data_IF_705588037677
#
_entry.id   IF_705588037677
#
_cell.length_a   1.000
_cell.length_b   1.000
_cell.length_c   1.000
_cell.angle_alpha   90.00
_cell.angle_beta   90.00
_cell.angle_gamma   90.00
#
_symmetry.space_group_name_H-M   'P 1'
#
loop_
_entity.id
_entity.type
_entity.pdbx_description
1 polymer ?
#
# COMPACT_ATOMS: atom_id res chain seq x y z
N UNK A 1 -13.88 2.52 43.24
CA UNK A 1 -13.80 3.19 41.97
C UNK A 1 -12.44 4.21 41.15
N UNK A 2 -12.23 3.11 40.34
CA UNK A 2 -10.79 3.31 39.41
C UNK A 2 -11.11 4.38 38.61
N UNK A 3 -10.82 5.73 38.89
CA UNK A 3 -10.48 6.36 37.95
C UNK A 3 -9.89 6.22 36.79
N UNK A 4 -10.19 5.85 35.83
CA UNK A 4 -9.57 5.81 34.20
C UNK A 4 -9.52 6.78 33.73
N UNK A 5 -8.28 7.82 34.31
CA UNK A 5 -7.06 8.47 33.40
C UNK A 5 -7.28 8.28 31.96
N UNK A 6 -8.01 8.86 31.18
CA UNK A 6 -7.48 8.89 29.19
C UNK A 6 -6.46 8.94 29.71
N UNK A 7 -5.52 7.87 29.37
CA UNK A 7 -4.12 8.00 28.87
C UNK A 7 -4.50 8.44 27.07
N UNK A 8 -3.97 9.81 26.67
CA UNK A 8 -3.90 10.51 25.51
C UNK A 8 -3.43 9.36 24.83
N UNK A 9 -4.15 8.28 23.72
CA UNK A 9 -3.55 7.26 23.37
C UNK A 9 -2.07 7.79 22.34
N UNK A 10 -1.08 7.90 22.96
CA UNK A 10 -0.07 8.37 22.07
C UNK A 10 0.12 7.63 20.92
N UNK A 11 0.31 8.09 19.69
CA UNK A 11 0.09 7.71 18.44
C UNK A 11 1.75 7.61 18.32
N UNK A 12 2.32 6.53 17.11
CA UNK A 12 3.72 6.69 17.20
C UNK A 12 4.30 7.82 16.53
N UNK A 13 3.62 8.18 15.42
CA UNK A 13 3.93 9.36 14.21
C UNK A 13 3.27 11.17 14.87
N UNK A 14 2.67 10.95 16.47
CA UNK A 14 1.84 12.11 16.58
C UNK A 14 2.65 13.42 16.38
N UNK A 15 4.01 13.74 16.10
CA UNK A 15 4.35 14.95 16.32
C UNK A 15 5.21 14.94 14.58
N UNK A 16 4.73 14.07 14.32
CA UNK A 16 5.09 14.41 12.29
C UNK A 16 4.38 14.49 11.45
N UNK A 17 4.43 16.16 10.80
CA UNK A 17 3.49 16.24 9.90
C UNK A 17 4.16 16.00 8.69
N UNK A 18 2.87 15.19 7.46
CA UNK A 18 3.19 15.07 6.22
C UNK A 18 3.02 16.13 5.48
N UNK A 19 3.79 16.72 4.56
CA UNK A 19 2.76 17.76 3.12
C UNK A 19 2.94 16.54 1.81
N UNK A 20 1.89 15.90 1.67
CA UNK A 20 1.52 14.76 0.52
C UNK A 20 0.77 15.87 -0.59
N UNK A 21 1.98 16.00 -1.73
CA UNK A 21 1.38 16.42 -3.05
C UNK A 21 1.21 14.96 -4.23
N UNK A 22 1.10 14.02 -3.53
CA UNK A 22 0.98 12.55 -4.58
C UNK A 22 -0.06 12.40 -5.00
N UNK A 23 -0.37 11.64 -5.94
CA UNK A 23 -1.31 11.39 -6.50
C UNK A 23 -1.70 9.63 -6.56
N UNK A 24 -2.93 9.15 -7.15
CA UNK A 24 -3.16 8.28 -7.63
C UNK A 24 -3.46 6.71 -6.01
N UNK A 25 -2.31 6.26 -6.95
CA UNK A 25 -2.26 5.10 -5.31
C UNK A 25 -0.31 4.79 -4.80
N UNK A 26 0.42 5.15 -5.24
CA UNK A 26 1.52 4.95 -4.94
C UNK A 26 2.24 5.88 -3.87
N UNK A 27 1.86 7.20 -3.79
CA UNK A 27 2.29 7.97 -2.82
C UNK A 27 1.35 7.57 -2.15
N UNK A 28 -0.34 7.93 -1.91
CA UNK A 28 -1.41 8.18 -1.51
C UNK A 28 -1.54 6.65 -0.16
N UNK A 29 -0.91 5.76 -0.58
CA UNK A 29 -0.96 4.75 -0.16
C UNK A 29 -0.19 5.01 0.71
N UNK A 30 1.30 5.01 0.89
CA UNK A 30 2.14 5.28 1.76
C UNK A 30 1.99 6.78 3.10
N UNK A 31 1.15 7.66 2.42
CA UNK A 31 0.78 8.52 3.63
C UNK A 31 -0.37 7.93 4.11
N UNK A 32 -1.05 7.08 3.51
CA UNK A 32 -2.44 6.10 4.52
C UNK A 32 -1.49 5.71 5.48
N UNK A 33 -0.79 4.84 5.39
CA UNK A 33 -0.33 4.19 6.63
C UNK A 33 0.63 5.18 7.32
N UNK A 34 1.47 6.31 6.94
CA UNK A 34 1.70 7.14 7.90
C UNK A 34 0.70 7.58 8.70
N UNK A 35 -0.71 7.82 8.20
CA UNK A 35 -1.33 8.91 8.60
C UNK A 35 -2.10 7.47 10.03
N UNK A 36 -2.47 6.69 9.59
CA UNK A 36 -3.09 5.61 10.62
C UNK A 36 -1.81 5.11 11.85
N UNK A 37 -0.45 5.81 11.47
CA UNK A 37 0.09 5.37 12.48
C UNK A 37 0.21 6.95 13.55
N UNK A 38 -0.25 7.90 12.82
CA UNK A 38 -0.83 9.13 13.69
C UNK A 38 0.01 10.50 13.37
N UNK A 39 0.87 9.98 11.78
CA UNK A 39 0.97 11.48 11.28
C UNK A 39 0.01 12.20 10.88
N UNK A 40 0.28 13.41 11.09
CA UNK A 40 -0.64 14.56 10.86
C UNK A 40 -0.17 14.72 9.09
N UNK A 41 -1.30 14.17 8.35
CA UNK A 41 -1.23 14.44 6.44
C UNK A 41 -2.33 15.18 6.08
N UNK A 42 -1.67 16.41 5.60
CA UNK A 42 -2.39 17.48 4.96
C UNK A 42 -1.69 17.05 3.31
N UNK A 43 -3.02 16.77 2.78
CA UNK A 43 -2.86 16.08 1.84
C UNK A 43 -3.48 17.33 0.43
N UNK A 44 -2.27 17.83 -0.45
CA UNK A 44 -2.64 19.06 -1.31
C UNK A 44 -3.07 18.65 -2.54
N UNK A 45 -4.24 18.75 -3.20
CA UNK A 45 -5.21 18.81 -4.40
C UNK A 45 -4.93 20.20 -4.86
N UNK A 46 -5.26 19.82 -6.67
CA UNK A 46 -5.74 21.08 -7.33
C UNK A 46 -7.11 21.22 -6.92
N UNK A 47 -6.91 22.42 -7.42
CA UNK A 47 -8.53 23.20 -6.91
C UNK A 47 -9.40 22.39 -7.95
N UNK A 48 -9.67 21.17 -8.80
CA UNK A 48 -10.52 20.38 -8.98
C UNK A 48 -10.30 18.91 -8.50
N UNK A 49 -9.48 19.35 -7.42
CA UNK A 49 -8.93 17.71 -7.55
C UNK A 49 -8.57 16.60 -7.66
N UNK A 50 -7.87 15.79 -7.19
CA UNK A 50 -7.12 14.82 -8.14
C UNK A 50 -7.90 13.44 -8.86
N UNK A 51 -7.30 13.05 -9.80
CA UNK A 51 -7.93 12.35 -10.77
C UNK A 51 -8.60 10.83 -10.19
N UNK A 52 -8.16 10.76 -8.77
CA UNK A 52 -8.16 8.92 -8.23
C UNK A 52 -9.91 9.48 -7.39
N UNK A 53 -10.15 10.56 -7.40
CA UNK A 53 -11.46 10.96 -7.01
C UNK A 53 -12.50 10.32 -8.23
N UNK A 54 -11.94 10.16 -9.32
CA UNK A 54 -13.09 10.35 -10.45
C UNK A 54 -13.16 8.75 -10.72
N UNK A 55 -12.57 8.01 -10.71
CA UNK A 55 -12.20 6.54 -10.51
C UNK A 55 -13.52 5.60 -10.20
N UNK A 56 -14.32 4.94 -11.15
CA UNK A 56 -14.92 3.92 -10.60
C UNK A 56 -14.40 2.61 -9.69
N UNK A 57 -15.63 2.36 -8.91
CA UNK A 57 -16.98 2.37 -8.65
C UNK A 57 -16.84 3.58 -7.51
N UNK A 58 -17.83 4.79 -7.17
CA UNK A 58 -18.11 5.47 -6.59
C UNK A 58 -19.17 5.78 -5.60
N UNK A 59 -18.38 5.90 -4.36
CA UNK A 59 -19.55 5.44 -2.95
C UNK A 59 -19.79 7.33 -2.69
N UNK A 60 -20.68 7.66 -2.59
CA UNK A 60 -21.17 9.79 -2.12
C UNK A 60 -20.17 10.20 -3.28
N UNK A 61 -20.25 10.14 -4.58
CA UNK A 61 -19.68 10.69 -5.42
C UNK A 61 -17.85 10.43 -5.22
N UNK A 62 -17.77 9.50 -5.04
CA UNK A 62 -15.73 9.55 -4.57
C UNK A 62 -15.81 8.13 -4.53
N UNK A 63 -14.60 7.91 -5.80
CA UNK A 63 -13.86 6.63 -5.59
C UNK A 63 -13.57 6.25 -4.64
N UNK A 64 -14.04 4.57 -4.88
CA UNK A 64 -13.24 3.72 -3.82
C UNK A 64 -11.83 4.18 -3.20
N UNK A 65 -11.04 3.95 -4.48
CA UNK A 65 -9.86 4.26 -4.33
C UNK A 65 -9.38 5.50 -3.73
N UNK A 66 -9.74 6.38 -3.65
CA UNK A 66 -9.79 7.66 -2.86
C UNK A 66 -9.87 7.93 -1.10
N UNK A 67 -11.17 6.79 -1.20
CA UNK A 67 -11.92 6.57 0.30
C UNK A 67 -11.27 5.53 0.72
N UNK A 68 -10.08 4.47 0.27
CA UNK A 68 -8.89 3.84 0.59
C UNK A 68 -8.06 4.09 1.35
N UNK A 69 -7.41 5.45 0.48
CA UNK A 69 -5.72 5.63 0.30
C UNK A 69 -5.91 7.61 0.90
N UNK A 70 -7.16 8.00 1.31
CA UNK A 70 -6.76 9.14 1.87
C UNK A 70 -7.60 9.12 3.18
N UNK A 71 -8.18 8.29 3.50
CA UNK A 71 -8.77 8.32 4.82
C UNK A 71 -7.36 8.89 5.60
N UNK A 72 -7.83 9.29 7.11
CA UNK A 72 -6.89 10.06 7.91
C UNK A 72 -6.36 11.40 7.49
N UNK A 73 -6.32 11.90 6.71
CA UNK A 73 -5.96 12.64 5.73
C UNK A 73 -6.52 14.15 5.97
N UNK A 74 -5.96 15.32 5.98
CA UNK A 74 -6.52 16.74 5.99
C UNK A 74 -6.39 17.31 4.22
N UNK A 75 -7.17 17.30 3.64
CA UNK A 75 -7.49 17.80 2.08
C UNK A 75 -7.67 18.93 2.32
N UNK A 76 -6.64 19.97 1.40
CA UNK A 76 -6.83 21.31 0.89
C UNK A 76 -6.74 21.64 -0.21
N UNK A 77 -7.01 22.10 -0.76
CA UNK A 77 -6.95 22.40 -2.43
C UNK A 77 -6.04 23.79 -2.48
N UNK A 78 -4.62 23.74 -3.80
CA UNK A 78 -4.05 25.10 -4.10
C UNK A 78 -3.74 24.77 -5.54
N UNK A 79 -3.88 26.44 -6.26
CA UNK A 79 -3.60 26.48 -7.47
C UNK A 79 -1.79 26.97 -7.19
N UNK A 80 -1.23 25.56 -7.45
CA UNK A 80 0.04 25.28 -7.59
C UNK A 80 0.39 26.14 -8.36
N UNK A 81 0.11 26.93 -9.97
CA UNK A 81 0.84 27.53 -10.71
C UNK A 81 0.52 29.06 -10.43
N UNK A 82 -0.26 29.25 -9.68
CA UNK A 82 -0.34 30.60 -8.76
C UNK A 82 0.75 30.91 -8.07
N UNK A 83 1.53 32.46 -8.09
CA UNK A 83 2.36 32.87 -6.78
C UNK A 83 2.31 32.69 -5.49
N UNK A 84 0.47 33.03 -5.40
CA UNK A 84 0.16 32.56 -3.63
C UNK A 84 -0.12 31.76 -3.58
N UNK A 85 -0.75 30.50 -4.47
CA UNK A 85 -0.87 29.37 -4.12
C UNK A 85 0.21 28.56 -3.37
N UNK A 86 2.02 28.44 -4.43
CA UNK A 86 3.03 28.42 -4.66
C UNK A 86 3.56 28.72 -3.12
N UNK A 87 3.25 30.04 -2.65
CA UNK A 87 3.52 30.48 -1.38
C UNK A 87 2.82 30.09 -0.19
N UNK A 88 2.02 29.77 -0.69
CA UNK A 88 1.20 28.61 0.83
C UNK A 88 1.58 27.40 1.19
N UNK A 89 1.90 26.48 -0.12
CA UNK A 89 2.56 25.20 -0.55
C UNK A 89 4.21 25.54 0.46
N UNK A 90 5.29 26.65 0.32
CA UNK A 90 6.24 26.95 0.70
C UNK A 90 5.87 27.26 2.34
N UNK A 91 4.88 27.70 2.78
CA UNK A 91 4.41 27.86 3.94
C UNK A 91 4.09 26.80 4.64
N UNK A 92 3.50 25.91 4.11
CA UNK A 92 2.85 24.17 4.64
C UNK A 92 4.40 23.70 4.69
N UNK A 93 4.90 23.12 4.03
CA UNK A 93 6.42 23.16 3.69
C UNK A 93 7.11 22.83 5.17
N UNK A 94 7.60 24.90 5.18
CA UNK A 94 8.29 25.02 5.93
C UNK A 94 7.59 24.25 7.77
N UNK A 95 6.85 24.20 7.74
CA UNK A 95 5.90 23.77 9.07
C UNK A 95 5.73 22.11 9.06
N UNK A 96 6.21 21.41 7.64
CA UNK A 96 6.26 20.18 7.71
C UNK A 96 7.90 19.36 8.08
N UNK A 97 7.80 18.31 8.61
CA UNK A 97 8.82 17.23 8.84
C UNK A 97 9.04 16.35 7.33
N UNK A 98 7.90 16.06 6.62
CA UNK A 98 7.96 15.13 5.59
C UNK A 98 7.14 15.81 4.63
N UNK A 99 7.72 15.48 3.04
CA UNK A 99 7.15 16.48 1.80
C UNK A 99 7.23 15.00 1.19
N UNK A 100 6.18 14.53 0.32
CA UNK A 100 6.11 13.51 -0.60
C UNK A 100 5.40 14.03 -2.25
N UNK A 101 5.75 13.30 -2.86
CA UNK A 101 5.28 13.53 -4.45
C UNK A 101 5.56 12.63 -5.21
N UNK A 102 4.64 12.25 -6.43
CA UNK A 102 4.90 11.58 -7.31
C UNK A 102 5.05 11.86 -8.69
N UNK A 103 5.24 13.43 -9.05
CA UNK A 103 4.65 13.76 -10.45
C UNK A 103 5.85 13.20 -11.46
N UNK A 104 5.26 13.69 -12.51
CA UNK A 104 6.76 13.39 -13.70
C UNK A 104 7.91 14.32 -13.39
N UNK A 105 9.15 13.53 -13.31
CA UNK A 105 10.10 14.25 -13.09
C UNK A 105 10.51 15.55 -13.41
N UNK A 106 10.85 16.34 -12.46
CA UNK A 106 10.57 17.97 -12.36
C UNK A 106 9.77 19.09 -12.67
N UNK A 107 8.61 18.06 -12.97
CA UNK A 107 7.57 18.70 -12.50
C UNK A 107 7.33 19.67 -11.42
N UNK A 108 7.49 19.45 -9.70
CA UNK A 108 7.88 19.84 -8.76
C UNK A 108 9.11 21.11 -8.76
N UNK A 109 9.82 20.96 -9.43
CA UNK A 109 11.15 21.85 -9.97
C UNK A 109 10.73 22.91 -10.58
N UNK A 110 9.88 22.52 -12.25
CA UNK A 110 9.00 23.93 -12.47
C UNK A 110 8.09 24.89 -11.60
N UNK A 111 7.53 23.88 -10.35
CA UNK A 111 6.49 24.68 -9.63
C UNK A 111 7.87 25.31 -8.35
N UNK A 112 8.97 25.39 -8.36
CA UNK A 112 9.40 25.90 -7.45
C UNK A 112 9.12 25.25 -6.17
N UNK A 113 8.68 23.99 -6.60
CA UNK A 113 8.79 23.39 -4.92
C UNK A 113 9.46 21.44 -5.40
N UNK A 114 10.25 22.46 -5.69
CA UNK A 114 11.20 20.62 -5.81
C UNK A 114 12.00 20.50 -4.39
N UNK A 115 13.05 19.47 -4.23
CA UNK A 115 13.50 19.50 -2.94
C UNK A 115 14.38 20.83 -2.59
N UNK A 116 15.42 21.08 -3.56
CA UNK A 116 16.10 22.31 -3.29
C UNK A 116 15.49 23.77 -2.94
N UNK A 117 14.38 23.81 -3.40
CA UNK A 117 13.55 24.82 -2.96
C UNK A 117 13.06 24.87 -1.77
N UNK A 118 12.23 23.44 -1.21
CA UNK A 118 12.16 23.49 0.14
C UNK A 118 12.83 23.56 0.67
N UNK A 119 13.67 22.91 1.01
CA UNK A 119 15.25 22.65 1.48
C UNK A 119 15.99 24.31 2.22
N UNK A 120 15.54 25.32 1.04
CA UNK A 120 15.65 26.53 1.53
C UNK A 120 14.55 27.04 2.51
N UNK A 121 13.63 26.88 2.88
CA UNK A 121 12.21 27.29 3.89
C UNK A 121 12.63 26.05 5.38
N UNK A 122 13.07 25.15 4.86
CA UNK A 122 13.29 24.17 6.00
C UNK A 122 14.21 23.27 5.64
N UNK A 123 15.48 23.65 5.84
CA UNK A 123 16.75 22.79 5.98
C UNK A 123 16.68 21.29 6.32
N UNK A 124 16.06 20.89 7.24
CA UNK A 124 16.45 19.80 7.91
C UNK A 124 15.20 18.93 7.21
N UNK A 125 14.51 19.07 6.05
CA UNK A 125 13.34 18.58 5.56
C UNK A 125 13.55 16.93 4.90
N UNK A 126 12.74 16.14 5.07
CA UNK A 126 12.65 15.06 4.31
C UNK A 126 11.71 14.93 3.13
N UNK A 127 12.25 14.64 1.65
CA UNK A 127 11.40 14.88 0.90
C UNK A 127 11.60 13.76 0.06
N UNK A 128 10.65 13.05 -0.01
CA UNK A 128 10.56 11.82 -0.77
C UNK A 128 9.82 11.96 -2.24
N UNK A 129 10.61 12.15 -3.01
CA UNK A 129 10.29 11.44 -4.26
C UNK A 129 10.60 10.36 -5.15
N UNK A 130 8.69 10.10 -5.73
CA UNK A 130 8.34 8.68 -6.26
C UNK A 130 8.14 8.64 -7.62
N UNK A 131 9.02 7.61 -7.87
CA UNK A 131 9.06 7.70 -10.02
C UNK A 131 8.77 6.70 -10.25
N UNK A 132 8.56 6.34 -11.26
CA UNK A 132 8.63 4.88 -12.57
C UNK A 132 10.41 4.00 -12.31
N UNK A 133 11.03 4.87 -12.22
CA UNK A 133 12.28 4.54 -12.83
C UNK A 133 13.64 5.51 -12.24
N UNK A 134 13.07 5.94 -11.16
CA UNK A 134 14.22 6.61 -10.23
C UNK A 134 14.65 7.91 -10.81
N UNK A 135 15.37 8.88 -9.76
CA UNK A 135 15.49 10.73 -10.61
C UNK A 135 16.69 10.28 -11.70
N UNK A 136 17.44 9.70 -11.77
CA UNK A 136 18.39 9.11 -13.10
C UNK A 136 18.34 8.32 -14.01
N UNK A 137 19.27 8.11 -14.41
CA UNK A 137 19.69 6.91 -15.38
C UNK A 137 18.31 6.82 -16.35
N UNK A 138 18.63 6.02 -18.04
CA UNK A 138 18.41 6.22 -18.80
C UNK A 138 16.97 5.92 -19.22
N UNK A 139 16.11 5.66 -18.05
CA UNK A 139 14.39 5.38 -18.28
C UNK A 139 13.94 6.63 -17.24
N UNK A 140 14.79 7.40 -16.29
CA UNK A 140 13.94 8.51 -15.68
C UNK A 140 13.19 9.57 -16.11
N UNK A 141 13.07 9.57 -17.57
CA UNK A 141 12.00 10.56 -18.28
C UNK A 141 10.69 9.69 -18.97
N UNK A 142 10.73 8.50 -18.92
CA UNK A 142 9.92 7.57 -19.32
C UNK A 142 8.28 7.61 -18.43
N UNK A 143 7.24 7.40 -19.26
CA UNK A 143 5.70 7.57 -18.21
C UNK A 143 6.30 6.33 -17.33
N UNK A 144 5.31 6.31 -16.34
CA UNK A 144 5.04 4.91 -15.50
C UNK A 144 3.95 4.89 -15.00
N UNK A 145 3.44 3.63 -14.82
CA UNK A 145 1.94 3.10 -14.04
C UNK A 145 2.40 2.07 -13.44
N UNK A 146 2.27 1.17 -12.46
CA UNK A 146 2.28 0.36 -11.65
C UNK A 146 2.58 -0.92 -12.70
N UNK A 147 2.10 -1.35 -13.62
CA UNK A 147 1.86 -2.58 -14.38
C UNK A 147 3.37 -2.66 -15.76
N UNK A 148 3.53 -1.29 -16.03
CA UNK A 148 5.02 -0.95 -16.49
C UNK A 148 6.19 -1.26 -15.89
N UNK A 149 6.46 -0.97 -14.21
CA UNK A 149 7.35 -1.14 -13.72
C UNK A 149 7.18 -2.25 -13.12
N UNK A 150 5.94 -3.30 -13.35
CA UNK A 150 5.63 -4.89 -12.69
C UNK A 150 6.10 -5.79 -14.04
N UNK A 151 5.96 -4.92 -15.24
CA UNK A 151 6.31 -6.05 -16.54
C UNK A 151 7.76 -5.65 -16.42
N UNK A 152 8.31 -4.65 -16.65
CA UNK A 152 9.55 -4.83 -16.48
C UNK A 152 10.80 -5.35 -15.31
N UNK A 153 10.18 -5.56 -14.33
CA UNK A 153 10.97 -6.19 -13.28
C UNK A 153 10.69 -7.93 -13.84
N UNK A 154 10.32 -8.35 -14.58
CA UNK A 154 10.22 -9.65 -14.40
C UNK A 154 8.55 -10.19 -14.31
N UNK A 155 7.99 -9.62 -12.93
CA UNK A 155 6.87 -9.81 -12.26
C UNK A 155 5.93 -10.62 -13.51
N UNK A 156 5.35 -10.14 -14.20
CA UNK A 156 4.01 -10.84 -14.45
C UNK A 156 4.51 -12.21 -15.67
N UNK A 157 6.24 -12.28 -16.50
CA UNK A 157 6.60 -13.60 -16.90
C UNK A 157 6.86 -14.69 -15.99
N UNK A 158 7.03 -14.07 -14.44
CA UNK A 158 7.50 -15.30 -13.88
C UNK A 158 6.33 -15.74 -12.95
N UNK A 159 5.06 -15.06 -13.20
CA UNK A 159 3.72 -15.51 -12.94
C UNK A 159 3.31 -16.43 -14.02
N UNK A 160 3.31 -15.94 -15.61
CA UNK A 160 2.90 -17.10 -16.26
C UNK A 160 3.61 -17.98 -16.59
N UNK A 161 4.46 -18.47 -15.98
CA UNK A 161 6.05 -19.17 -16.15
C UNK A 161 5.84 -20.42 -15.00
N UNK A 162 4.70 -19.67 -13.95
CA UNK A 162 4.76 -20.88 -12.82
C UNK A 162 3.46 -21.17 -12.92
N UNK A 163 2.70 -21.04 -14.06
CA UNK A 163 1.16 -20.93 -14.30
C UNK A 163 1.43 -22.13 -15.75
N UNK A 164 2.25 -21.48 -16.78
CA UNK A 164 2.19 -22.24 -18.08
C UNK A 164 3.85 -22.10 -18.81
N UNK A 165 4.78 -22.44 -18.64
CA UNK A 165 5.79 -21.86 -18.87
C UNK A 165 5.81 -21.82 -20.59
N UNK A 166 5.09 -22.25 -21.61
CA UNK A 166 4.94 -22.09 -22.62
C UNK A 166 3.65 -21.03 -23.27
N UNK A 167 2.88 -20.43 -21.88
CA UNK A 167 2.18 -19.91 -21.97
C UNK A 167 2.35 -18.44 -22.26
N UNK A 168 0.99 -17.28 -22.42
CA UNK A 168 1.27 -16.03 -22.29
C UNK A 168 1.77 -15.18 -20.79
N UNK A 169 2.43 -14.01 -21.12
CA UNK A 169 2.90 -13.31 -19.35
C UNK A 169 0.85 -13.23 -18.74
N UNK A 170 1.28 -13.51 -17.21
CA UNK A 170 0.19 -13.57 -16.44
C UNK A 170 0.23 -11.94 -15.67
N UNK A 171 -0.51 -11.34 -15.78
CA UNK A 171 -1.12 -10.08 -14.76
C UNK A 171 -1.91 -10.08 -13.62
N UNK A 172 -1.48 -10.37 -12.60
CA UNK A 172 -1.73 -10.11 -11.38
C UNK A 172 -3.48 -9.29 -11.13
N UNK A 173 -3.87 -9.78 -10.63
CA UNK A 173 -5.49 -8.82 -10.27
C UNK A 173 -5.15 -7.23 -9.26
N UNK A 174 -3.62 -7.53 -8.55
CA UNK A 174 -3.30 -6.09 -7.73
C UNK A 174 -2.72 -5.29 -8.11
N UNK A 175 -2.38 -4.37 -7.56
CA UNK A 175 -1.43 -3.15 -8.04
C UNK A 175 0.03 -3.36 -7.27
N UNK A 176 0.64 -4.11 -7.21
CA UNK A 176 1.71 -4.21 -6.64
C UNK A 176 2.89 -3.68 -7.38
N UNK A 177 3.04 -3.06 -8.26
CA UNK A 177 3.72 -1.92 -8.90
C UNK A 177 3.77 -0.64 -8.08
N UNK A 178 2.76 -0.03 -7.42
CA UNK A 178 2.29 1.17 -6.39
C UNK A 178 2.06 0.37 -5.39
N UNK A 179 2.01 -0.38 -4.66
CA UNK A 179 1.64 -0.58 -3.51
C UNK A 179 3.02 -1.00 -2.84
N UNK A 180 3.61 -2.08 -3.28
CA UNK A 180 4.96 -2.11 -2.74
C UNK A 180 6.10 -1.62 -2.54
N UNK A 181 6.36 -0.67 -3.18
CA UNK A 181 7.10 0.61 -3.72
C UNK A 181 6.56 1.51 -2.48
N UNK A 182 5.17 1.72 -2.36
CA UNK A 182 4.44 2.65 -1.49
C UNK A 182 4.74 2.30 -0.07
N UNK A 183 5.25 0.68 0.34
CA UNK A 183 5.37 0.43 1.88
C UNK A 183 7.10 0.77 1.52
N UNK A 184 7.69 0.27 0.63
CA UNK A 184 9.62 1.25 0.90
C UNK A 184 9.92 2.59 0.72
N UNK A 185 9.00 3.59 0.29
CA UNK A 185 8.73 4.72 0.53
C UNK A 185 8.46 5.00 2.43
N UNK A 186 7.53 4.32 2.74
CA UNK A 186 7.24 4.07 4.20
C UNK A 186 8.34 3.80 4.94
N UNK A 187 9.74 2.84 4.73
CA UNK A 187 10.73 2.54 5.16
C UNK A 187 11.38 3.80 4.90
N UNK A 188 11.50 4.12 3.90
CA UNK A 188 12.79 5.34 3.58
C UNK A 188 12.10 6.35 4.14
N UNK A 189 11.02 6.79 4.37
CA UNK A 189 10.83 8.27 5.48
C UNK A 189 10.76 7.50 6.52
N UNK A 190 10.70 6.58 7.33
CA UNK A 190 10.85 6.58 8.70
C UNK A 190 12.42 6.16 8.97
N UNK A 191 12.83 5.76 8.00
CA UNK A 191 14.76 5.46 7.97
C UNK A 191 15.12 6.94 8.07
N UNK A 192 14.85 7.58 7.21
CA UNK A 192 15.27 9.20 7.35
C UNK A 192 14.59 10.32 8.62
N UNK A 193 13.87 9.65 8.84
CA UNK A 193 12.86 10.45 10.40
C UNK A 193 14.13 9.78 11.46
N UNK A 194 14.47 8.87 11.41
CA UNK A 194 15.24 8.15 12.72
C UNK A 194 16.80 8.82 12.51
N UNK A 195 17.12 8.81 11.74
CA UNK A 195 18.35 9.53 10.84
C UNK A 195 18.73 11.33 11.26
N UNK A 196 17.25 11.82 10.68
CA UNK A 196 17.28 13.36 11.46
C UNK A 196 17.20 13.26 13.37
N UNK A 197 16.62 12.48 13.84
CA UNK A 197 16.25 12.25 14.99
C UNK A 197 17.77 12.24 15.44
N UNK A 198 18.90 11.83 14.61
CA UNK A 198 20.05 11.42 15.74
C UNK A 198 21.16 12.75 15.16
N UNK A 199 21.06 13.06 13.67
CA UNK A 199 22.01 13.67 13.08
C UNK A 199 21.63 15.25 13.22
N UNK A 200 20.39 15.58 13.18
CA UNK A 200 19.73 16.73 12.67
C UNK A 200 19.43 17.23 11.36
N UNK A 201 19.97 16.09 10.50
CA UNK A 201 19.99 16.21 9.13
C UNK A 201 18.90 15.76 8.48
N UNK A 202 18.55 16.46 7.81
CA UNK A 202 17.52 15.94 6.49
C UNK A 202 17.37 15.45 5.17
N UNK A 203 16.98 14.80 4.39
CA UNK A 203 17.74 14.67 3.09
C UNK A 203 16.85 13.90 1.92
N UNK A 204 16.67 13.95 0.82
CA UNK A 204 16.16 13.66 -0.28
C UNK A 204 16.05 12.20 -0.55
N UNK A 205 15.21 11.37 -0.41
CA UNK A 205 14.43 9.82 -1.10
C UNK A 205 14.06 9.76 -2.13
N UNK A 206 14.54 9.08 -3.20
CA UNK A 206 14.47 8.69 -4.15
C UNK A 206 13.93 7.24 -4.16
N UNK A 207 12.48 6.72 -4.96
CA UNK A 207 11.56 5.34 -4.62
C UNK A 207 11.76 5.45 -5.79
N UNK A 208 11.66 4.60 -6.33
CA UNK A 208 11.45 3.96 -8.15
C UNK A 208 10.58 2.55 -7.86
N UNK A 209 9.45 2.66 -8.63
CA UNK A 209 8.77 1.71 -8.80
C UNK A 209 9.52 0.32 -9.15
N UNK A 210 10.73 0.67 -10.25
CA UNK A 210 10.79 -0.82 -10.82
C UNK A 210 12.02 -1.45 -10.44
N UNK A 211 12.79 -0.43 -9.11
CA UNK A 211 13.60 -0.79 -8.37
C UNK A 211 13.13 -1.95 -7.09
N UNK A 212 11.56 -1.40 -6.68
CA UNK A 212 11.46 -2.04 -5.24
C UNK A 212 10.69 -3.32 -6.04
N UNK A 213 10.01 -3.32 -7.37
CA UNK A 213 9.88 -4.76 -8.11
C UNK A 213 10.79 -5.93 -8.33
N UNK A 214 12.29 -5.25 -8.60
CA UNK A 214 13.03 -5.96 -8.71
C UNK A 214 13.67 -6.72 -7.82
N UNK A 215 13.43 -5.62 -6.37
CA UNK A 215 14.24 -6.17 -5.08
C UNK A 215 12.87 -7.01 -4.52
N UNK A 216 11.76 -7.32 -4.63
CA UNK A 216 10.40 -8.13 -4.93
C UNK A 216 10.59 -9.66 -5.37
N UNK A 217 11.44 -8.98 -6.36
CA UNK A 217 11.79 -10.57 -7.18
C UNK A 217 13.01 -11.00 -6.57
N UNK A 218 13.84 -10.56 -5.95
CA UNK A 218 15.29 -10.58 -5.47
C UNK A 218 15.55 -12.59 -5.25
N UNK A 219 14.34 -13.25 -4.67
CA UNK A 219 15.00 -14.37 -4.69
C UNK A 219 14.82 -15.54 -5.84
N UNK A 220 14.00 -15.42 -6.74
CA UNK A 220 13.93 -15.22 -8.26
C UNK A 220 15.12 -15.13 -9.42
N UNK A 221 15.27 -13.94 -8.74
CA UNK A 221 16.74 -13.32 -9.75
C UNK A 221 17.83 -13.63 -8.74
N UNK A 222 18.19 -13.88 -7.91
CA UNK A 222 19.38 -14.14 -7.29
C UNK A 222 19.61 -15.94 -7.90
N UNK A 223 18.39 -16.67 -7.92
CA UNK A 223 18.36 -18.17 -8.06
C UNK A 223 18.85 -17.87 -9.72
N UNK A 224 18.38 -17.17 -10.72
CA UNK A 224 18.86 -17.13 -11.73
C UNK A 224 20.19 -16.47 -11.65
N UNK A 225 20.95 -16.00 -11.30
CA UNK A 225 22.25 -15.13 -11.60
C UNK A 225 22.81 -16.31 -10.96
N UNK A 226 22.68 -17.23 -10.16
CA UNK A 226 23.77 -18.34 -9.51
C UNK A 226 23.87 -18.94 -10.25
N UNK A 227 22.86 -19.51 -10.85
CA UNK A 227 22.51 -20.73 -11.78
C UNK A 227 22.02 -20.88 -13.47
N UNK A 228 22.17 -19.47 -13.73
CA UNK A 228 21.46 -19.56 -15.39
C UNK A 228 20.02 -20.02 -15.31
N UNK A 229 19.30 -20.83 -14.85
CA UNK A 229 18.08 -21.22 -15.15
C UNK A 229 17.03 -20.40 -14.28
N UNK A 230 16.01 -20.92 -14.53
CA UNK A 230 14.61 -19.70 -14.41
C UNK A 230 13.74 -20.87 -13.22
N UNK A 231 13.10 -19.99 -12.75
CA UNK A 231 12.22 -20.65 -11.64
C UNK A 231 11.34 -21.94 -11.53
N UNK A 232 10.86 -21.68 -13.10
CA UNK A 232 10.08 -23.03 -13.56
C UNK A 232 11.10 -24.12 -13.97
N UNK A 233 12.20 -24.47 -14.95
CA UNK A 233 13.01 -25.06 -15.04
C UNK A 233 13.62 -26.19 -13.93
N UNK A 234 13.73 -25.19 -12.69
CA UNK A 234 14.44 -26.06 -11.41
C UNK A 234 13.01 -26.72 -10.68
N UNK A 235 12.06 -26.27 -10.86
CA UNK A 235 10.71 -26.68 -10.61
C UNK A 235 10.66 -28.16 -11.92
N UNK A 236 10.57 -28.25 -13.06
CA UNK A 236 10.85 -29.70 -13.55
C UNK A 236 12.19 -30.42 -13.12
N UNK A 237 13.27 -30.18 -12.40
CA UNK A 237 14.46 -30.70 -12.17
C UNK A 237 13.88 -31.49 -11.04
N UNK A 238 13.50 -31.31 -10.10
CA UNK A 238 13.18 -31.73 -8.83
C UNK A 238 12.44 -32.78 -8.95
N UNK A 239 12.71 -34.36 -8.51
CA UNK A 239 11.96 -35.48 -8.63
C UNK A 239 11.64 -35.67 -7.34
N UNK A 240 10.29 -36.18 -7.57
CA UNK A 240 9.53 -36.46 -6.30
C UNK A 240 8.37 -35.78 -6.58
N UNK A 241 6.75 -36.79 -6.03
CA UNK A 241 5.75 -36.05 -5.44
C UNK A 241 5.33 -34.98 -4.94
N UNK A 242 4.68 -33.77 -5.73
CA UNK A 242 4.34 -32.35 -4.87
C UNK A 242 3.07 -32.34 -4.61
N UNK A 243 2.55 -32.02 -3.21
CA UNK A 243 1.54 -32.30 -2.89
C UNK A 243 1.03 -30.66 -2.66
N UNK A 244 2.12 -29.78 -3.04
CA UNK A 244 1.64 -28.17 -2.19
C UNK A 244 1.32 -27.66 -4.00
N UNK A 245 -0.26 -26.57 -3.60
CA UNK A 245 -0.66 -26.17 -4.04
C UNK A 245 -2.24 -25.87 -4.26
N UNK A 246 -3.04 -25.07 -4.97
CA UNK A 246 -4.71 -25.45 -4.84
C UNK A 246 -5.12 -26.42 -5.98
N UNK A 247 -6.16 -26.74 -4.73
CA UNK A 247 -7.08 -28.24 -5.35
C UNK A 247 -8.05 -28.48 -5.00
N UNK A 248 -9.43 -28.74 -6.39
CA UNK A 248 -10.88 -28.78 -6.14
C UNK A 248 -11.36 -29.11 -4.58
N UNK A 249 -12.09 -29.15 -4.10
CA UNK A 249 -13.27 -29.93 -3.06
C UNK A 249 -14.65 -29.70 -3.56
N UNK A 250 -15.39 -30.43 -3.26
CA UNK A 250 -16.91 -30.23 -3.66
C UNK A 250 -17.87 -28.93 -3.46
N UNK A 251 -16.97 -28.17 -2.77
CA UNK A 251 -18.10 -26.43 -2.23
C UNK A 251 -16.62 -25.81 -2.84
N UNK A 252 -15.66 -25.76 -3.38
CA UNK A 252 -14.71 -24.74 -3.49
C UNK A 252 -13.55 -25.38 -3.57
N UNK A 253 -12.11 -24.01 -2.97
CA UNK A 253 -11.18 -24.52 -3.71
C UNK A 253 -9.76 -24.21 -1.80
N UNK A 254 -9.30 -25.04 -1.94
CA UNK A 254 -8.16 -25.36 -1.14
C UNK A 254 -6.89 -25.41 -1.62
N UNK A 255 -6.25 -24.14 -0.60
CA UNK A 255 -4.62 -24.43 -0.57
C UNK A 255 -3.99 -25.43 0.33
N UNK A 256 -3.13 -26.33 -0.16
CA UNK A 256 -2.52 -27.11 1.02
C UNK A 256 -0.71 -26.91 0.85
N UNK A 257 -0.34 -26.40 1.80
CA UNK A 257 0.72 -26.74 1.47
C UNK A 257 1.76 -27.25 2.39
N UNK A 258 2.35 -28.72 1.70
CA UNK A 258 3.57 -29.83 1.93
C UNK A 258 4.79 -29.53 1.34
N UNK A 259 5.86 -30.33 1.98
CA UNK A 259 6.93 -30.59 1.84
C UNK A 259 7.19 -32.10 2.18
N UNK A 260 8.57 -32.76 1.32
CA UNK A 260 8.63 -33.70 1.39
C UNK A 260 8.88 -35.28 2.96
N UNK A 261 9.10 -33.75 3.47
CA UNK A 261 8.94 -34.22 5.32
C UNK A 261 7.40 -34.37 6.25
N UNK A 262 6.74 -34.07 4.98
CA UNK A 262 4.85 -33.69 5.41
C UNK A 262 4.25 -34.66 5.00
N UNK A 263 4.59 -35.52 4.19
CA UNK A 263 4.28 -36.84 3.63
C UNK A 263 2.98 -37.33 4.18
N UNK A 264 3.95 -38.18 5.09
CA UNK A 264 3.00 -39.31 6.13
C UNK A 264 2.30 -38.58 7.50
N UNK A 265 2.28 -36.93 7.36
CA UNK A 265 0.99 -36.44 8.05
C UNK A 265 0.07 -36.72 6.90
N UNK A 266 0.42 -35.95 5.95
CA UNK A 266 -0.44 -35.58 4.59
C UNK A 266 -1.36 -36.84 4.79
N UNK A 267 -0.80 -38.39 4.25
CA UNK A 267 -1.24 -39.79 4.56
C UNK A 267 -2.17 -40.02 5.35
N UNK A 268 -1.69 -39.38 6.78
CA UNK A 268 -2.49 -39.92 7.61
C UNK A 268 -3.62 -38.78 7.98
N UNK A 269 -3.64 -37.81 7.82
CA UNK A 269 -4.94 -36.67 7.43
C UNK A 269 -5.78 -37.25 6.52
N UNK A 270 -5.12 -37.61 5.28
CA UNK A 270 -6.04 -38.53 4.06
C UNK A 270 -6.66 -40.06 4.71
N UNK A 271 -6.10 -40.73 5.48
CA UNK A 271 -6.52 -41.87 6.20
C UNK A 271 -6.19 -42.84 4.95
N UNK A 272 -5.25 -42.84 3.98
CA UNK A 272 -4.57 -43.35 2.92
C UNK A 272 -3.25 -43.88 3.92
N UNK A 273 -2.82 -44.82 3.44
CA UNK A 273 -1.28 -45.85 3.78
C UNK A 273 -0.54 -45.75 2.93
N UNK A 274 -1.04 -45.27 1.33
CA UNK A 274 -0.34 -45.27 0.05
C UNK A 274 -0.97 -43.60 -0.02
N UNK A 275 0.34 -42.33 -0.92
CA UNK A 275 0.15 -41.56 -1.85
C UNK A 275 1.19 -41.53 -2.92
N UNK A 276 0.79 -42.04 -3.89
CA UNK A 276 1.32 -42.77 -5.40
C UNK A 276 1.49 -41.38 -6.54
N UNK A 277 0.51 -40.38 -6.64
CA UNK A 277 0.57 -39.92 -7.45
C UNK A 277 -0.77 -38.05 -6.45
N UNK A 278 -0.43 -36.71 -7.77
CA UNK A 278 -0.84 -36.02 -7.18
C UNK A 278 -2.51 -36.42 -7.32
N UNK A 279 -2.90 -37.32 -8.28
CA UNK A 279 -4.55 -37.45 -8.24
C UNK A 279 -4.87 -37.88 -7.10
N UNK A 280 -4.05 -38.86 -6.92
CA UNK A 280 -5.12 -40.04 -4.92
C UNK A 280 -5.40 -38.15 -4.60
N UNK A 281 -4.81 -37.67 -4.28
CA UNK A 281 -5.29 -35.81 -3.29
C UNK A 281 -6.19 -35.36 -3.97
N UNK A 282 -5.94 -35.27 -5.38
CA UNK A 282 -7.12 -34.50 -6.50
C UNK A 282 -8.13 -35.29 -6.00
N UNK A 283 -8.43 -36.38 -6.17
CA UNK A 283 -9.75 -36.85 -6.27
C UNK A 283 -10.08 -36.97 -4.16
N UNK A 284 -9.19 -37.47 -3.59
CA UNK A 284 -9.83 -37.25 -2.10
C UNK A 284 -10.13 -35.69 -1.74
N UNK A 285 -9.67 -34.76 -2.25
CA UNK A 285 -10.01 -33.44 -1.96
C UNK A 285 -11.61 -33.01 -2.14
N UNK A 286 -11.49 -33.29 -3.72
CA UNK A 286 -12.99 -33.44 -4.73
C UNK A 286 -14.60 -34.38 -4.13
N UNK A 287 -13.69 -35.61 -3.12
CA UNK A 287 -15.16 -35.89 -2.41
C UNK A 287 -15.53 -35.31 -1.42
N UNK A 288 -14.76 -34.26 -0.80
CA UNK A 288 -14.82 -33.52 0.31
C UNK A 288 -15.13 -31.87 0.10
N UNK A 289 -15.77 -31.29 1.16
CA UNK A 289 -15.66 -29.77 1.43
C UNK A 289 -14.52 -28.98 1.68
N UNK A 290 -14.60 -28.15 1.82
CA UNK A 290 -13.01 -27.09 2.13
C UNK A 290 -12.97 -27.41 3.66
N UNK A 291 -14.17 -27.53 4.23
CA UNK A 291 -13.96 -27.59 5.76
C UNK A 291 -13.37 -28.71 6.21
N UNK A 292 -14.13 -29.72 5.48
CA UNK A 292 -13.17 -31.30 5.70
C UNK A 292 -12.20 -31.52 5.60
N UNK A 293 -11.70 -30.77 4.42
CA UNK A 293 -10.45 -31.13 3.77
C UNK A 293 -9.25 -30.15 4.56
N UNK A 294 -9.71 -29.27 5.60
CA UNK A 294 -9.00 -28.13 6.02
C UNK A 294 -8.69 -28.67 7.25
N UNK A 295 -10.10 -29.29 8.14
CA UNK A 295 -10.11 -29.65 9.74
C UNK A 295 -9.07 -31.42 9.63
N UNK A 296 -9.65 -31.89 8.42
CA UNK A 296 -8.21 -33.25 8.63
C UNK A 296 -6.75 -33.24 8.10
N UNK A 297 -6.60 -32.05 7.84
CA UNK A 297 -5.34 -31.74 7.26
C UNK A 297 -4.52 -30.79 8.85
N UNK A 298 -4.99 -29.88 9.16
CA UNK A 298 -4.88 -28.73 10.06
C UNK A 298 -4.88 -29.92 11.68
N UNK A 299 -5.69 -31.22 11.92
CA UNK A 299 -5.23 -31.64 12.75
C UNK A 299 -4.52 -32.94 12.90
N UNK A 300 -3.53 -32.61 11.64
CA UNK A 300 -2.11 -33.88 11.78
C UNK A 300 -0.44 -32.95 11.56
N UNK A 301 -1.07 -31.55 11.59
CA UNK A 301 -0.29 -30.45 11.45
C UNK A 301 0.37 -30.12 9.84
N UNK A 302 -0.59 -29.99 8.74
CA UNK A 302 -0.22 -30.11 7.45
C UNK A 302 -1.02 -28.67 7.24
N UNK A 303 -0.14 -27.46 7.14
CA UNK A 303 -1.03 -26.79 6.79
C UNK A 303 -1.83 -26.45 5.37
N UNK A 304 -3.18 -26.12 6.17
CA UNK A 304 -3.66 -26.07 4.71
C UNK A 304 -5.27 -24.32 5.33
N UNK A 305 -5.95 -24.04 4.08
CA UNK A 305 -6.86 -22.97 4.32
C UNK A 305 -7.27 -23.26 3.10
N UNK A 306 -8.80 -22.27 3.04
CA UNK A 306 -9.51 -22.25 1.89
C UNK A 306 -8.83 -20.98 1.09
N UNK A 307 -9.33 -21.29 -0.50
CA UNK A 307 -8.76 -20.12 -1.29
C UNK A 307 -10.24 -19.31 -0.76
N UNK A 308 -10.19 -18.10 0.00
CA UNK A 308 -11.62 -17.17 -0.05
C UNK A 308 -11.86 -15.97 -1.40
N UNK A 309 -13.01 -16.17 -1.62
CA UNK A 309 -13.50 -14.85 -2.28
C UNK A 309 -13.51 -13.75 -1.06
N UNK A 310 -13.77 -12.74 -1.63
CA UNK A 310 -13.44 -11.10 -1.17
C UNK A 310 -14.51 -11.03 0.01
N UNK A 311 -16.08 -11.79 -0.23
CA UNK A 311 -16.89 -12.07 0.37
C UNK A 311 -16.85 -12.70 1.88
N UNK A 312 -15.92 -13.84 1.58
CA UNK A 312 -16.03 -15.20 2.63
C UNK A 312 -14.76 -14.19 3.68
N UNK A 313 -13.51 -13.59 3.04
CA UNK A 313 -12.82 -13.16 3.64
C UNK A 313 -13.26 -11.73 4.51
N UNK A 314 -13.99 -11.22 4.15
CA UNK A 314 -14.88 -9.66 5.30
C UNK A 314 -15.56 -10.05 6.06
N UNK A 315 -16.24 -11.82 5.63
CA UNK A 315 -17.25 -12.15 6.95
C UNK A 315 -16.46 -13.44 7.57
N UNK A 316 -15.00 -13.25 7.73
CA UNK A 316 -14.46 -14.83 8.58
C UNK A 316 -14.17 -14.18 9.51
N UNK A 317 -14.31 -14.99 10.73
CA UNK A 317 -14.23 -14.70 11.98
C UNK A 317 -13.29 -14.07 12.64
N UNK A 318 -11.82 -15.41 11.96
CA UNK A 318 -10.62 -14.18 12.41
C UNK A 318 -10.44 -12.94 12.14
N UNK A 319 -10.82 -13.01 10.62
CA UNK A 319 -10.25 -11.62 10.12
C UNK A 319 -11.03 -10.78 10.88
N UNK A 320 -12.63 -10.59 11.52
CA UNK A 320 -13.51 -9.74 12.01
C UNK A 320 -12.10 -9.81 14.02
N UNK A 321 -12.20 -10.56 14.38
CA UNK A 321 -11.71 -11.06 15.48
C UNK A 321 -10.49 -9.88 15.36
N UNK A 322 -9.31 -9.96 14.69
CA UNK A 322 -8.06 -8.98 14.21
C UNK A 322 -8.23 -7.47 13.95
N UNK A 323 -9.90 -7.39 13.75
CA UNK A 323 -9.96 -6.18 13.73
C UNK A 323 -9.50 -5.55 12.30
N UNK A 324 -9.63 -6.48 11.29
CA UNK A 324 -9.23 -5.95 9.84
C UNK A 324 -10.07 -5.54 8.94
N UNK A 325 -11.31 -5.50 9.78
CA UNK A 325 -12.60 -4.42 8.96
C UNK A 325 -13.31 -3.72 10.03
N UNK A 326 -13.03 -2.06 9.06
CA UNK A 326 -13.08 -1.32 10.27
C UNK A 326 -14.28 -0.50 9.85
N UNK A 327 -15.07 0.54 10.34
CA UNK A 327 -16.15 1.42 9.63
C UNK A 327 -16.19 2.71 10.59
N UNK A 328 -16.09 3.85 9.21
CA UNK A 328 -16.00 5.64 9.78
C UNK A 328 -17.02 5.61 9.16
N UNK A 329 -17.66 7.04 9.48
CA UNK A 329 -18.99 7.74 8.88
C UNK A 329 -18.30 8.88 7.73
N UNK A 330 -18.65 8.75 6.67
CA UNK A 330 -18.40 10.03 5.74
C UNK A 330 -19.42 10.75 5.18
N UNK A 331 -19.63 12.14 5.52
CA UNK A 331 -20.57 13.03 4.93
C UNK A 331 -21.71 12.54 4.16
N UNK A 332 -20.93 12.31 2.82
CA UNK A 332 -22.08 11.77 1.36
C UNK A 332 -21.92 10.29 1.13
N UNK A 333 -21.02 9.36 1.24
CA UNK A 333 -20.78 7.69 1.08
C UNK A 333 -21.54 7.41 2.51
N UNK A 334 -22.23 7.84 3.74
CA UNK A 334 -22.30 7.09 4.88
C UNK A 334 -21.34 6.30 5.09
N UNK A 335 -21.84 4.87 5.97
CA UNK A 335 -20.65 4.26 6.34
C UNK A 335 -19.85 3.69 5.56
N UNK A 336 -18.35 3.97 5.81
CA UNK A 336 -17.22 3.47 4.75
C UNK A 336 -17.15 2.15 4.93
N UNK A 337 -16.63 1.25 5.13
CA UNK A 337 -16.24 -0.07 5.79
C UNK A 337 -14.86 -0.18 5.23
N UNK A 338 -13.60 -0.65 5.81
CA UNK A 338 -12.34 -0.11 5.03
C UNK A 338 -11.32 -1.41 5.21
N UNK A 339 -10.50 -2.04 5.16
CA UNK A 339 -9.71 -2.68 5.72
C UNK A 339 -8.54 -1.88 6.42
N UNK A 340 -8.59 -2.40 7.91
CA UNK A 340 -7.72 -1.61 8.80
C UNK A 340 -5.93 -1.44 8.88
N UNK A 341 -5.27 -0.53 9.63
CA UNK A 341 -4.04 -1.10 9.68
C UNK A 341 -3.62 -2.35 10.58
N UNK A 342 -2.71 -3.16 9.46
CA UNK A 342 -2.46 -4.30 9.70
C UNK A 342 -1.60 -4.42 11.06
N UNK A 343 -0.81 -3.72 11.34
CA UNK A 343 0.34 -3.79 12.67
C UNK A 343 -0.47 -3.43 14.18
N UNK A 344 0.15 -4.39 14.78
CA UNK A 344 -1.13 -4.27 16.16
C UNK A 344 0.54 -4.10 17.33
N UNK A 345 0.18 -3.38 17.52
CA UNK A 345 1.67 -2.66 18.87
C UNK A 345 1.09 -3.09 20.01
N UNK A 346 1.45 -3.13 21.21
CA UNK A 346 1.10 -3.36 22.42
C UNK A 346 0.85 -2.51 23.81
N UNK A 347 1.20 -1.09 22.62
CA UNK A 347 0.97 0.07 23.50
C UNK A 347 0.23 1.39 22.74
N UNK A 348 -0.05 1.08 21.56
CA UNK A 348 -0.47 2.32 20.47
C UNK A 348 -1.42 1.51 19.76
N UNK A 349 -2.37 2.04 19.08
CA UNK A 349 -3.45 1.42 18.27
C UNK A 349 -3.52 2.16 16.67
N UNK A 350 -3.08 1.87 15.78
CA UNK A 350 -2.87 2.24 14.49
C UNK A 350 -4.54 2.17 13.76
N UNK A 351 -5.28 2.91 13.48
CA UNK A 351 -6.33 2.54 13.21
C UNK A 351 -6.63 3.82 12.32
N UNK A 352 -7.63 3.32 11.22
CA UNK A 352 -8.85 4.11 10.49
C UNK A 352 -9.44 5.26 11.62
N UNK A 353 -9.20 6.46 11.81
CA UNK A 353 -9.92 7.36 12.76
C UNK A 353 -10.94 8.08 12.08
N UNK A 354 -10.80 8.77 10.73
CA UNK A 354 -11.35 9.56 9.80
C UNK A 354 -11.61 8.66 8.32
N UNK A 355 -12.97 9.10 7.62
CA UNK A 355 -13.11 9.08 6.14
C UNK A 355 -12.33 9.70 5.22
N UNK A 356 -11.71 9.56 4.24
CA UNK A 356 -11.66 10.66 3.05
C UNK A 356 -11.86 11.64 3.28
N UNK A 357 -10.98 13.19 3.21
CA UNK A 357 -11.74 14.46 3.23
C UNK A 357 -12.82 14.70 1.88
N UNK A 358 -13.37 15.71 1.90
CA UNK A 358 -14.06 16.30 0.96
C UNK A 358 -13.14 17.44 0.42
N UNK A 359 -13.51 17.70 -1.12
CA UNK A 359 -12.53 18.18 -1.45
C UNK A 359 -12.63 19.64 -0.84
N UNK A 360 -11.13 19.92 -0.54
CA UNK A 360 -11.03 21.60 -0.07
C UNK A 360 -11.55 21.25 1.40
N UNK A 361 -11.96 19.97 1.94
CA UNK A 361 -12.53 19.95 3.68
C UNK A 361 -12.09 21.12 4.98
N UNK A 362 -10.60 20.90 4.27
CA UNK A 362 -9.85 21.52 5.35
C UNK A 362 -8.61 22.95 5.17
N UNK A 363 -9.57 23.23 3.74
CA UNK A 363 -8.86 24.67 3.62
C UNK A 363 -8.72 25.82 4.73
N UNK A 364 -9.86 26.01 5.19
CA UNK A 364 -10.08 27.26 6.31
C UNK A 364 -9.42 27.11 7.25
N UNK A 365 -9.59 25.34 7.83
CA UNK A 365 -8.53 25.20 9.33
C UNK A 365 -7.03 25.20 9.18
N UNK A 366 -6.58 24.63 7.62
CA UNK A 366 -5.25 24.87 7.76
C UNK A 366 -4.83 26.09 7.30
N UNK A 367 -5.14 26.87 6.58
CA UNK A 367 -5.11 28.27 6.19
C UNK A 367 -4.87 29.19 7.46
N UNK A 368 -6.36 28.90 8.38
CA UNK A 368 -6.17 29.75 9.43
C UNK A 368 -4.90 29.43 10.57
N UNK A 369 -4.05 27.93 10.69
CA UNK A 369 -2.91 27.33 11.64
C UNK A 369 -2.14 27.89 11.05
N UNK A 370 -2.07 28.33 9.33
CA UNK A 370 -0.70 29.25 9.13
C UNK A 370 -0.89 30.61 9.32
N UNK A 371 -1.77 31.08 9.78
CA UNK A 371 -2.27 32.61 10.27
C UNK A 371 -3.09 33.82 9.27
N UNK A 372 -3.51 32.90 8.17
CA UNK A 372 -4.00 33.92 7.72
C UNK A 372 -5.95 34.07 7.61
N UNK A 373 -6.47 35.44 8.07
CA UNK A 373 -7.42 36.07 8.48
C UNK A 373 -8.52 34.90 7.95
N UNK A 374 -9.83 34.80 8.01
CA UNK A 374 -11.24 34.75 7.38
C UNK A 374 -11.14 35.65 5.77
N UNK A 375 -10.77 36.53 5.82
CA UNK A 375 -10.82 38.05 4.88
C UNK A 375 -9.76 37.53 3.94
N UNK A 376 -8.98 37.35 4.51
CA UNK A 376 -7.46 36.57 3.38
C UNK A 376 -8.06 35.05 2.70
N UNK A 377 -8.77 34.40 3.50
CA UNK A 377 -8.94 32.99 3.47
C UNK A 377 -10.16 33.33 1.82
N UNK A 378 -10.98 33.89 2.64
CA UNK A 378 -12.24 34.55 1.12
C UNK A 378 -11.49 35.15 -0.23
N UNK A 379 -10.92 36.00 0.08
CA UNK A 379 -10.41 36.63 -1.18
C UNK A 379 -9.13 35.37 -1.90
N UNK A 380 -8.55 34.10 -1.12
CA UNK A 380 -8.03 33.27 -1.53
C UNK A 380 -8.87 32.43 -2.71
N UNK A 381 -10.69 32.14 -2.40
CA UNK A 381 -11.47 31.69 -2.75
C UNK A 381 -11.61 32.35 -3.62
N UNK A 382 -12.19 33.38 -3.91
CA UNK A 382 -12.63 34.92 -4.91
C UNK A 382 -11.68 34.34 -5.88
N UNK A 383 -10.30 34.22 -5.84
CA UNK A 383 -9.10 34.33 -6.71
C UNK A 383 -9.35 32.91 -7.20
N UNK A 384 -9.69 31.84 -7.01
CA UNK A 384 -9.75 30.79 -7.05
C UNK A 384 -8.31 29.74 -6.90
N UNK A 385 -7.63 30.43 -6.17
CA UNK A 385 -6.53 29.79 -5.35
C UNK A 385 -6.69 28.74 -4.89
N UNK A 386 -8.00 28.74 -4.11
CA UNK A 386 -8.24 27.61 -2.86
C UNK A 386 -10.01 27.28 -3.51
N UNK A 387 -10.73 26.34 -3.49
CA UNK A 387 -12.33 26.06 -3.55
C UNK A 387 -13.07 26.84 -2.29
#
# INVERSE_FOLDING_TARGET
MYVQERVSLMTILKKIRILDFSHVYYGPYATMIMADLGAEVIKVEPVWGEVAREYDPKFGGVSQVFHYLDRNKRGVTLNLKDPKGKKIALELASKSDVVIENFSRGAMDRLGLGYEDIKKVKPDIIYASLSGFGLDGPYAKRPSFASIASSMSGWYRLTGDLVDPEGPPVMPAEWHGDLDPGLYAVIGMMGALLHREWTGEGQHIDVSQLDCMIAQNGIPITGYLMSGMLPYEHRQKRTGLRFMGPFEASNGWVFIHTSPRMTERLMKGMGVEKLESRANLENWTAERTVKEVVDALIAVGVPAAPINSLKEVVEDPHVNHRGMIVSVEHPDAGTVRSPNHPIKYSRVKPEMRSAAPLLGQHNEEVLTDLGYSAEEIEGLREAKIIT
#
